data_IF_310136392615
#
_entry.id   IF_310136392615
#
_cell.length_a   1.000
_cell.length_b   1.000
_cell.length_c   1.000
_cell.angle_alpha   90.00
_cell.angle_beta   90.00
_cell.angle_gamma   90.00
#
_symmetry.space_group_name_H-M   'P 1'
#
loop_
_entity.id
_entity.type
_entity.pdbx_description
1 polymer ?
#
# COMPACT_ATOMS: atom_id res chain seq x y z
N UNK A 1 7.32 -29.17 16.31
CA UNK A 1 6.04 -28.18 16.52
C UNK A 1 5.60 -27.02 16.92
N UNK A 2 5.63 -26.31 16.06
CA UNK A 2 5.72 -24.96 16.57
C UNK A 2 4.52 -24.39 17.25
N UNK A 3 4.07 -23.86 18.59
CA UNK A 3 3.37 -23.98 19.28
C UNK A 3 2.78 -22.39 18.32
N UNK A 4 1.34 -22.37 17.86
CA UNK A 4 0.75 -21.81 17.41
C UNK A 4 0.45 -20.75 18.43
N UNK A 5 1.14 -19.80 18.91
CA UNK A 5 0.60 -18.45 19.76
C UNK A 5 -0.30 -17.55 19.29
N UNK A 6 -1.17 -17.21 20.26
CA UNK A 6 -2.18 -15.61 20.19
C UNK A 6 -1.43 -14.23 19.98
N UNK A 7 -1.83 -13.87 19.30
CA UNK A 7 -1.49 -12.34 19.24
C UNK A 7 -1.44 -11.75 20.79
N UNK A 8 -1.67 -12.34 21.78
CA UNK A 8 -1.82 -11.61 22.94
C UNK A 8 -0.77 -12.03 23.53
N UNK A 9 -0.66 -13.88 23.15
CA UNK A 9 0.54 -14.70 24.03
C UNK A 9 2.20 -13.72 23.67
N UNK A 10 2.29 -13.82 22.30
CA UNK A 10 3.28 -13.17 21.65
C UNK A 10 3.60 -11.94 22.18
N UNK A 11 2.74 -11.20 22.44
CA UNK A 11 3.13 -9.69 23.05
C UNK A 11 3.60 -10.43 24.54
N UNK A 12 2.63 -10.77 25.19
CA UNK A 12 3.05 -11.02 27.03
C UNK A 12 4.40 -12.04 26.99
N UNK A 13 4.76 -12.46 25.92
CA UNK A 13 6.41 -13.20 26.17
C UNK A 13 7.53 -11.99 25.60
N UNK A 14 7.16 -10.98 24.35
CA UNK A 14 7.75 -9.63 24.19
C UNK A 14 7.93 -9.13 25.42
N UNK A 15 6.98 -9.01 26.61
CA UNK A 15 7.08 -8.08 27.40
C UNK A 15 7.40 -8.61 28.46
N UNK A 16 7.38 -10.24 28.66
CA UNK A 16 8.45 -10.83 30.01
C UNK A 16 10.00 -11.13 29.43
N UNK A 17 10.05 -11.05 28.20
CA UNK A 17 11.35 -10.77 27.77
C UNK A 17 12.36 -9.54 28.15
N UNK A 18 11.61 -8.18 27.41
CA UNK A 18 12.06 -7.38 27.81
C UNK A 18 12.55 -6.95 29.06
N UNK A 19 11.69 -7.52 30.37
CA UNK A 19 11.25 -7.23 31.83
C UNK A 19 13.12 -8.26 32.08
N UNK A 20 12.72 -9.37 31.69
CA UNK A 20 13.79 -10.56 31.96
C UNK A 20 15.79 -9.85 31.17
N UNK A 21 15.20 -9.50 30.46
CA UNK A 21 16.92 -8.87 29.39
C UNK A 21 16.89 -7.88 30.26
N UNK A 22 16.22 -6.84 31.26
CA UNK A 22 16.58 -6.05 31.64
C UNK A 22 17.39 -6.31 33.14
N UNK A 23 16.67 -7.06 33.66
CA UNK A 23 16.95 -7.64 34.90
C UNK A 23 18.37 -8.32 34.87
N UNK A 24 18.31 -9.18 33.98
CA UNK A 24 19.90 -9.56 34.01
C UNK A 24 21.13 -8.74 33.22
N UNK A 25 20.87 -8.22 32.29
CA UNK A 25 21.80 -7.41 31.76
C UNK A 25 22.05 -5.83 32.23
N UNK A 26 20.80 -5.43 33.05
CA UNK A 26 21.11 -4.22 33.70
C UNK A 26 21.11 -3.28 32.87
N UNK A 27 20.53 -3.19 31.76
CA UNK A 27 20.52 -2.21 30.30
C UNK A 27 18.90 -2.48 29.45
N UNK A 28 18.92 -1.33 28.87
CA UNK A 28 17.03 -1.93 28.12
C UNK A 28 17.77 -2.37 26.87
N UNK A 29 16.56 -3.50 25.98
CA UNK A 29 17.21 -4.23 25.07
C UNK A 29 17.06 -3.64 23.97
N UNK A 30 17.77 -3.78 22.95
CA UNK A 30 17.56 -3.66 21.66
C UNK A 30 16.55 -4.41 20.71
N UNK A 31 16.10 -4.18 19.66
CA UNK A 31 15.26 -5.23 18.96
C UNK A 31 15.56 -6.63 18.31
N UNK A 32 16.44 -6.47 17.91
CA UNK A 32 17.58 -7.34 17.30
C UNK A 32 17.99 -8.93 19.13
N UNK A 33 18.53 -7.97 20.27
CA UNK A 33 18.86 -8.51 20.97
C UNK A 33 17.50 -9.13 21.41
N UNK A 34 16.39 -8.47 21.59
CA UNK A 34 14.85 -9.30 21.96
C UNK A 34 14.35 -10.41 20.94
N UNK A 35 15.06 -10.36 19.80
CA UNK A 35 14.55 -11.42 18.95
C UNK A 35 15.41 -12.23 18.76
N UNK A 36 16.88 -12.42 18.81
CA UNK A 36 17.45 -13.68 19.94
C UNK A 36 16.45 -14.05 21.02
N UNK A 37 16.90 -12.84 22.16
CA UNK A 37 16.39 -13.81 23.49
C UNK A 37 14.72 -14.36 23.34
N UNK A 38 14.06 -13.77 22.87
CA UNK A 38 12.73 -14.30 22.60
C UNK A 38 12.74 -15.79 21.63
N UNK A 39 13.54 -15.64 20.60
CA UNK A 39 13.62 -16.94 19.67
C UNK A 39 12.40 -16.35 18.39
N UNK A 40 11.74 -15.27 18.55
CA UNK A 40 11.05 -14.54 17.53
C UNK A 40 11.53 -14.10 16.26
N UNK A 41 11.02 -13.81 15.31
CA UNK A 41 11.85 -13.38 13.85
C UNK A 41 11.97 -12.34 14.31
N UNK A 42 12.90 -11.00 13.51
CA UNK A 42 12.80 -9.95 13.92
C UNK A 42 11.81 -9.15 13.28
N UNK A 43 11.59 -9.16 12.46
CA UNK A 43 9.68 -9.03 11.65
C UNK A 43 8.35 -9.09 12.90
N UNK A 44 8.68 -10.08 13.18
CA UNK A 44 7.55 -10.43 13.83
C UNK A 44 7.71 -9.55 15.48
N UNK A 45 8.80 -9.40 16.20
CA UNK A 45 9.34 -8.51 17.04
C UNK A 45 9.06 -6.81 16.67
N UNK A 46 9.94 -6.24 15.38
CA UNK A 46 9.28 -5.01 15.07
C UNK A 46 7.55 -5.14 14.86
N UNK A 47 7.07 -5.83 14.21
CA UNK A 47 5.34 -5.70 14.20
C UNK A 47 5.18 -5.51 15.84
N UNK A 48 4.81 -7.00 16.66
CA UNK A 48 4.62 -6.97 17.68
C UNK A 48 5.02 -5.36 18.75
N UNK A 49 6.06 -4.90 18.43
CA UNK A 49 7.02 -3.66 19.06
C UNK A 49 5.65 -2.53 18.56
N UNK A 50 5.72 -2.35 17.60
CA UNK A 50 5.14 -1.27 16.93
C UNK A 50 3.48 -1.16 17.37
N UNK A 51 3.28 -2.22 17.55
CA UNK A 51 1.40 -2.20 18.20
C UNK A 51 1.67 -2.08 19.61
N UNK A 52 2.49 -2.62 20.49
CA UNK A 52 2.71 -2.24 21.88
C UNK A 52 2.77 -0.57 22.17
N UNK A 53 3.97 -0.09 21.15
CA UNK A 53 3.84 1.06 20.65
C UNK A 53 2.53 2.32 20.89
N UNK A 54 1.82 1.94 19.76
CA UNK A 54 0.43 2.28 19.42
C UNK A 54 -0.56 2.44 20.64
N UNK A 55 -0.36 1.21 21.40
CA UNK A 55 -1.38 1.22 22.86
C UNK A 55 -0.55 1.92 23.79
N UNK A 56 0.24 2.50 23.95
CA UNK A 56 1.22 2.79 24.91
C UNK A 56 1.81 2.23 26.06
N UNK A 57 1.52 0.92 25.64
CA UNK A 57 2.23 -0.42 26.48
C UNK A 57 4.07 -0.11 26.42
N UNK A 58 4.22 -0.27 25.50
CA UNK A 58 6.16 0.20 25.42
C UNK A 58 6.13 1.46 25.15
N UNK A 59 6.98 1.78 25.00
CA UNK A 59 8.14 3.27 24.63
C UNK A 59 9.55 2.88 23.83
N UNK A 60 10.11 3.04 22.93
CA UNK A 60 11.13 3.05 22.08
C UNK A 60 12.24 4.62 21.93
N UNK A 61 13.19 4.33 23.12
CA UNK A 61 14.02 5.49 23.06
C UNK A 61 15.17 5.13 21.78
N UNK A 62 15.04 5.94 20.65
CA UNK A 62 15.88 6.07 19.94
C UNK A 62 17.39 6.58 20.45
N UNK A 63 18.33 5.39 20.07
CA UNK A 63 19.78 5.63 20.31
C UNK A 63 20.42 5.77 19.43
N UNK A 64 21.58 5.88 19.04
CA UNK A 64 22.76 6.56 18.25
C UNK A 64 22.89 5.45 17.44
N UNK A 65 23.27 4.40 17.82
CA UNK A 65 23.03 2.94 16.96
C UNK A 65 21.96 2.19 16.39
N UNK A 66 21.33 1.98 17.44
CA UNK A 66 20.03 1.08 18.17
C UNK A 66 19.32 1.39 18.63
N UNK A 67 17.77 1.50 18.52
CA UNK A 67 16.48 2.07 19.38
C UNK A 67 16.69 1.01 20.34
N UNK A 68 16.09 1.61 21.58
CA UNK A 68 15.83 0.64 23.06
C UNK A 68 14.41 0.59 23.17
N UNK A 69 14.33 -0.28 23.67
CA UNK A 69 12.78 -0.49 24.18
C UNK A 69 13.17 -0.77 25.74
N UNK A 70 11.44 0.02 25.69
CA UNK A 70 11.49 0.50 27.52
C UNK A 70 9.96 -0.20 27.67
N UNK A 71 9.56 -0.84 28.98
CA UNK A 71 7.88 -0.63 28.90
C UNK A 71 7.73 0.27 29.69
N UNK A 72 6.90 0.67 29.40
CA UNK A 72 6.07 2.51 29.64
C UNK A 72 4.98 1.99 30.62
N UNK A 73 3.44 1.16 30.19
CA UNK A 73 2.73 0.89 31.24
C UNK A 73 1.84 -0.72 30.12
N UNK A 74 2.69 -1.70 30.82
CA UNK A 74 2.39 -2.89 30.67
C UNK A 74 0.53 -3.15 30.76
N UNK A 75 0.17 -3.14 31.09
CA UNK A 75 -1.69 -3.02 31.32
C UNK A 75 -2.26 -2.78 30.33
N UNK A 76 -1.98 -1.86 29.04
CA UNK A 76 -2.72 -1.26 28.08
C UNK A 76 -2.49 -2.72 27.09
N UNK A 77 -1.36 -3.85 26.87
CA UNK A 77 -1.43 -4.78 27.01
C UNK A 77 -2.54 -5.80 26.67
N UNK A 78 -3.39 -5.58 27.72
CA UNK A 78 -4.71 -6.48 27.74
C UNK A 78 -5.76 -5.62 27.52
N UNK A 79 -5.55 -4.79 26.40
CA UNK A 79 -6.81 -3.85 24.90
C UNK A 79 -6.51 -4.90 24.27
N UNK A 80 -5.20 -5.86 24.05
CA UNK A 80 -5.26 -6.94 22.99
C UNK A 80 -5.94 -8.26 22.83
N UNK A 81 -6.17 -8.28 24.22
CA UNK A 81 -6.98 -9.25 24.55
C UNK A 81 -8.20 -9.79 23.94
N UNK A 82 -8.86 -8.12 23.84
CA UNK A 82 -9.89 -8.11 23.34
C UNK A 82 -10.17 -7.62 21.95
N UNK A 83 -9.26 -7.90 21.28
CA UNK A 83 -9.21 -7.37 19.87
C UNK A 83 -8.57 -8.97 19.05
N UNK A 84 -8.41 -9.79 19.62
CA UNK A 84 -8.66 -11.39 19.24
C UNK A 84 -9.70 -11.70 18.19
N UNK A 85 -10.83 -11.35 18.54
CA UNK A 85 -11.80 -11.70 17.74
C UNK A 85 -12.19 -10.92 16.43
N UNK A 86 -11.37 -9.25 16.07
CA UNK A 86 -11.33 -8.99 15.02
C UNK A 86 -9.60 -9.30 14.22
N UNK A 87 -9.57 -10.22 13.18
CA UNK A 87 -8.15 -10.02 12.16
C UNK A 87 -8.20 -8.85 11.75
N UNK A 88 -7.37 -8.08 12.30
CA UNK A 88 -7.27 -6.89 11.42
C UNK A 88 -7.23 -6.60 10.03
N UNK A 89 -6.66 -8.32 9.39
CA UNK A 89 -6.56 -8.11 7.76
C UNK A 89 -8.22 -8.15 7.60
N UNK A 90 -8.98 -8.78 8.13
CA UNK A 90 -10.35 -8.45 7.19
C UNK A 90 -10.77 -7.15 7.86
N UNK A 91 -10.72 -7.19 8.35
CA UNK A 91 -11.44 -5.89 8.39
C UNK A 91 -10.40 -4.63 7.02
N UNK A 92 -9.29 -4.71 6.93
CA UNK A 92 -8.62 -3.91 5.94
C UNK A 92 -8.46 -4.18 4.83
N UNK A 93 -9.00 -5.76 4.74
CA UNK A 93 -9.28 -6.17 3.22
C UNK A 93 -10.97 -5.87 3.23
N UNK A 94 -11.81 -5.92 4.06
CA UNK A 94 -13.65 -5.00 3.60
C UNK A 94 -13.11 -3.65 3.08
N UNK A 95 -12.47 -3.07 3.83
CA UNK A 95 -12.07 -1.81 3.91
C UNK A 95 -11.54 -1.37 1.97
N UNK A 96 -10.68 -2.27 1.93
CA UNK A 96 -9.97 -2.03 0.72
C UNK A 96 -11.17 -2.53 -0.56
N UNK A 97 -12.18 -3.71 -0.09
CA UNK A 97 -12.87 -3.32 -0.90
C UNK A 97 -14.25 -2.83 -1.50
N UNK A 98 -14.40 -2.22 0.00
CA UNK A 98 -15.92 -1.31 -0.66
C UNK A 98 -14.96 0.18 -1.16
N UNK A 99 -13.57 0.39 -1.27
CA UNK A 99 -12.93 1.70 -1.35
C UNK A 99 -12.94 1.06 -3.13
N UNK A 100 -12.67 0.56 -3.14
CA UNK A 100 -11.78 -0.39 -5.00
C UNK A 100 -13.70 -0.75 -5.54
N UNK A 101 -14.85 -1.00 -5.14
CA UNK A 101 -16.14 -1.00 -5.38
C UNK A 101 -16.42 0.20 -5.59
N UNK A 102 -16.11 1.48 -4.82
CA UNK A 102 -16.68 2.79 -4.61
C UNK A 102 -15.80 3.42 -6.15
N UNK A 103 -14.25 3.03 -6.20
CA UNK A 103 -13.80 3.78 -7.25
C UNK A 103 -14.45 3.15 -8.64
N UNK A 104 -14.65 1.80 -8.46
CA UNK A 104 -15.37 0.99 -9.91
C UNK A 104 -16.81 1.98 -10.07
N UNK A 105 -17.30 1.85 -9.35
CA UNK A 105 -18.69 2.31 -9.65
C UNK A 105 -18.53 4.09 -10.02
N UNK A 106 -17.38 5.05 -9.51
CA UNK A 106 -17.12 6.59 -9.85
C UNK A 106 -16.21 6.38 -11.78
N UNK A 107 -15.68 5.40 -11.97
CA UNK A 107 -14.97 4.94 -13.37
C UNK A 107 -16.00 4.66 -14.16
N UNK A 108 -17.59 3.73 -13.63
CA UNK A 108 -18.38 3.37 -14.60
C UNK A 108 -19.40 4.64 -14.62
N UNK A 109 -19.51 5.27 -13.68
CA UNK A 109 -20.66 6.38 -13.98
C UNK A 109 -19.86 7.48 -14.91
N UNK A 110 -18.36 7.25 -15.03
CA UNK A 110 -18.16 8.41 -15.56
C UNK A 110 -17.80 8.24 -17.18
N UNK A 111 -17.68 6.55 -17.32
CA UNK A 111 -17.90 5.84 -18.57
C UNK A 111 -18.85 5.52 -19.16
N UNK A 112 -20.37 5.37 -18.45
CA UNK A 112 -21.71 5.51 -18.49
C UNK A 112 -22.27 6.50 -19.01
N UNK A 113 -21.77 7.74 -18.54
CA UNK A 113 -22.73 8.73 -18.89
C UNK A 113 -22.75 9.36 -20.60
N UNK A 114 -24.08 9.59 -21.13
CA UNK A 114 -24.18 9.85 -22.21
C UNK A 114 -23.66 10.84 -22.70
N UNK A 115 -23.11 11.89 -21.83
CA UNK A 115 -21.96 13.01 -21.95
C UNK A 115 -20.74 12.70 -22.61
N UNK A 116 -19.89 11.40 -22.64
CA UNK A 116 -18.81 11.04 -23.60
C UNK A 116 -19.02 10.31 -24.45
N UNK A 117 -20.97 9.54 -24.85
CA UNK A 117 -21.39 8.73 -26.19
C UNK A 117 -21.07 9.89 -27.08
N UNK A 118 -21.89 11.24 -26.64
CA UNK A 118 -22.09 12.25 -27.32
C UNK A 118 -21.03 12.91 -27.63
N UNK A 119 -19.95 13.16 -26.99
CA UNK A 119 -18.19 14.21 -27.15
C UNK A 119 -17.86 12.97 -28.33
N UNK A 120 -17.77 11.85 -28.63
CA UNK A 120 -17.09 10.66 -29.31
C UNK A 120 -17.20 10.78 -30.35
N UNK A 121 -18.99 10.96 -30.51
CA UNK A 121 -19.81 11.09 -32.01
C UNK A 121 -19.53 12.44 -32.21
N UNK A 122 -19.68 13.64 -31.50
CA UNK A 122 -19.53 15.20 -32.35
C UNK A 122 -17.88 15.04 -32.65
N UNK A 123 -16.62 14.75 -32.03
CA UNK A 123 -15.64 14.13 -32.68
C UNK A 123 -15.56 13.17 -33.97
N UNK A 124 -15.98 12.22 -33.91
CA UNK A 124 -16.51 11.00 -34.84
C UNK A 124 -16.76 12.30 -36.57
N UNK A 125 -17.79 13.02 -36.23
CA UNK A 125 -18.41 14.10 -37.10
C UNK A 125 -17.88 14.78 -37.49
N UNK A 126 -17.06 15.39 -36.71
CA UNK A 126 -15.61 16.95 -37.32
C UNK A 126 -15.02 15.64 -38.13
N UNK A 127 -14.64 14.95 -37.44
CA UNK A 127 -13.37 14.27 -38.33
C UNK A 127 -13.79 13.63 -39.79
N UNK A 128 -15.07 13.16 -39.61
CA UNK A 128 -15.77 12.66 -40.96
C UNK A 128 -15.61 14.32 -42.18
N UNK A 129 -16.53 15.04 -41.56
CA UNK A 129 -16.92 16.40 -42.15
C UNK A 129 -15.22 17.10 -43.14
N UNK A 130 -13.89 16.95 -41.99
CA UNK A 130 -12.92 17.50 -42.35
C UNK A 130 -12.33 16.09 -43.60
N UNK A 131 -12.64 15.04 -43.43
CA UNK A 131 -12.73 13.75 -44.63
C UNK A 131 -13.32 14.36 -45.79
N UNK A 132 -14.22 14.56 -45.60
CA UNK A 132 -15.09 14.53 -46.86
C UNK A 132 -15.09 16.13 -47.69
N UNK A 133 -14.43 17.15 -46.70
CA UNK A 133 -13.74 18.00 -47.33
C UNK A 133 -12.64 18.41 -47.81
N UNK A 134 -12.09 17.63 -47.36
CA UNK A 134 -10.47 17.41 -47.85
C UNK A 134 -10.04 16.66 -48.64
N UNK A 135 -11.19 15.88 -49.17
CA UNK A 135 -11.58 15.16 -50.21
C UNK A 135 -11.31 15.70 -51.72
N UNK A 136 -11.23 16.88 -52.14
CA UNK A 136 -11.32 17.50 -53.24
C UNK A 136 -10.33 18.40 -53.71
N UNK A 137 -9.10 18.63 -52.53
CA UNK A 137 -7.87 19.00 -52.89
C UNK A 137 -7.19 17.73 -53.63
N UNK A 138 -6.86 17.82 -54.71
CA UNK A 138 -5.66 16.89 -55.35
C UNK A 138 -4.49 17.64 -54.88
N UNK A 139 -3.61 17.32 -53.09
CA UNK A 139 -2.37 18.03 -53.05
C UNK A 139 -1.82 17.32 -53.86
N UNK A 140 -1.05 17.53 -55.18
CA UNK A 140 -0.09 16.95 -55.81
C UNK A 140 1.38 16.74 -54.70
N UNK A 141 1.44 15.78 -54.74
CA UNK A 141 2.58 15.52 -53.72
C UNK A 141 3.93 15.74 -53.88
N UNK A 142 4.63 16.13 -53.51
CA UNK A 142 5.80 16.34 -54.19
C UNK A 142 6.59 15.39 -54.73
N UNK A 143 6.48 14.35 -54.67
CA UNK A 143 6.83 13.50 -55.38
C UNK A 143 6.70 13.36 -57.32
N UNK A 144 5.34 13.48 -57.59
CA UNK A 144 4.89 13.37 -58.95
C UNK A 144 5.33 14.93 -59.63
N UNK A 145 5.56 15.93 -59.13
CA UNK A 145 7.06 16.89 -59.90
C UNK A 145 8.04 16.53 -59.98
N UNK A 146 8.61 15.27 -59.31
CA UNK A 146 10.00 14.49 -59.47
C UNK A 146 9.79 14.08 -61.24
N UNK A 147 8.64 12.66 -60.87
CA UNK A 147 8.54 12.02 -62.10
C UNK A 147 8.50 12.58 -63.25
N UNK A 148 7.26 13.84 -63.13
CA UNK A 148 7.23 14.54 -64.38
C UNK A 148 8.38 15.30 -65.09
N UNK A 149 9.95 15.28 -64.29
CA UNK A 149 10.86 15.48 -64.89
C UNK A 149 11.78 15.15 -65.82
N UNK A 150 11.69 13.68 -65.40
CA UNK A 150 12.53 12.55 -65.94
C UNK A 150 11.91 11.55 -67.12
N UNK A 151 11.12 12.44 -68.09
CA UNK A 151 10.40 12.22 -68.69
C UNK A 151 10.53 12.88 -70.46
N UNK A 152 11.14 13.70 -70.31
CA UNK A 152 11.58 14.75 -71.22
C UNK A 152 13.01 15.17 -71.66
N UNK A 153 13.61 13.82 -71.83
CA UNK A 153 15.09 13.33 -72.42
C UNK A 153 14.41 12.21 -73.12
#
# INVERSE_FOLDING_TARGET
MKASYTLYEETQILMAGVRLFKHRENRLPSLKELAEFTHFSPESVHHLSNRLEKIGALERIRGAFDDRICLKDPLQAEALREAQDSPDIVDDVKQWKEEREGRLKEVEERFSGDAARKEKQDQFAEIEQKLQKGGKEERKSPLDDLFSKDLKD
#
